data_IF_497372176639
#
_entry.id   IF_497372176639
#
_cell.length_a   1.000
_cell.length_b   1.000
_cell.length_c   1.000
_cell.angle_alpha   90.00
_cell.angle_beta   90.00
_cell.angle_gamma   90.00
#
_symmetry.space_group_name_H-M   'P 1'
#
loop_
_entity.id
_entity.type
_entity.pdbx_description
1 polymer ?
#
# COMPACT_ATOMS: atom_id res chain seq x y z
N UNK A 1 3.35 -15.50 48.41
CA UNK A 1 3.08 -15.04 47.45
C UNK A 1 2.25 -13.95 47.02
N UNK A 2 2.69 -12.65 46.97
CA UNK A 2 2.11 -11.11 46.88
C UNK A 2 1.85 -11.05 45.77
N UNK A 3 0.99 -10.72 44.95
CA UNK A 3 0.25 -10.26 43.50
C UNK A 3 0.93 -9.12 43.32
N UNK A 4 1.46 -8.67 42.31
CA UNK A 4 2.18 -7.85 41.73
C UNK A 4 1.25 -7.31 41.11
N UNK A 5 -0.04 -7.04 40.97
CA UNK A 5 -0.72 -6.62 39.59
C UNK A 5 -0.67 -5.31 39.68
N UNK A 6 0.02 -5.26 38.82
CA UNK A 6 0.15 -4.09 37.57
C UNK A 6 -0.26 -2.64 37.98
N UNK A 7 0.70 -1.97 37.98
CA UNK A 7 0.65 -0.38 37.69
C UNK A 7 0.29 -0.24 36.06
N UNK A 8 -0.90 -0.33 35.19
CA UNK A 8 -0.62 -0.71 34.02
C UNK A 8 -0.62 1.23 33.56
N UNK A 9 0.56 1.13 33.80
CA UNK A 9 1.29 3.10 33.39
C UNK A 9 0.89 3.08 31.77
N UNK A 10 -0.18 4.37 31.44
CA UNK A 10 -0.67 4.27 30.36
C UNK A 10 0.14 4.70 29.55
N UNK A 11 1.55 4.69 29.37
CA UNK A 11 2.55 5.02 28.96
C UNK A 11 2.88 3.71 28.23
N UNK A 12 2.66 2.15 28.84
CA UNK A 12 2.83 0.82 28.23
C UNK A 12 2.12 1.08 27.10
N UNK A 13 1.00 1.38 26.95
CA UNK A 13 0.07 1.34 26.14
C UNK A 13 -0.34 2.23 24.52
N UNK A 14 0.72 3.36 25.10
CA UNK A 14 0.83 4.30 24.16
C UNK A 14 2.54 3.76 23.37
N UNK A 15 3.19 3.43 24.14
CA UNK A 15 4.13 3.01 23.38
C UNK A 15 3.98 1.35 22.58
N UNK A 16 3.00 0.60 22.73
CA UNK A 16 3.13 -0.29 22.44
C UNK A 16 2.34 -0.20 21.11
N UNK A 17 0.90 1.07 21.27
CA UNK A 17 0.43 1.69 19.72
C UNK A 17 1.26 1.92 18.94
N UNK A 18 2.10 2.81 19.61
CA UNK A 18 3.23 3.68 18.43
C UNK A 18 3.99 2.77 18.37
N UNK A 19 5.02 1.65 18.96
CA UNK A 19 5.55 0.55 17.87
C UNK A 19 4.65 -0.61 17.45
N UNK A 20 3.07 -0.75 17.50
CA UNK A 20 2.52 -1.45 16.53
C UNK A 20 2.59 -1.22 15.19
N UNK A 21 2.07 0.80 15.18
CA UNK A 21 1.99 1.71 13.91
C UNK A 21 3.34 1.91 13.38
N UNK A 22 4.41 1.66 14.32
CA UNK A 22 6.01 2.06 13.59
C UNK A 22 6.15 -0.37 12.71
N UNK A 23 5.65 -1.38 13.27
CA UNK A 23 5.97 -2.42 12.80
C UNK A 23 5.30 -2.44 11.56
N UNK A 24 4.25 -1.57 11.44
CA UNK A 24 3.32 -1.90 9.86
C UNK A 24 3.98 -0.72 8.94
N UNK A 25 4.39 0.11 9.50
CA UNK A 25 5.87 0.33 8.74
C UNK A 25 6.50 -0.41 7.97
N UNK A 26 5.92 -1.34 7.13
CA UNK A 26 6.69 -2.35 6.23
C UNK A 26 7.44 -1.44 5.20
N UNK A 27 8.61 -2.09 5.07
CA UNK A 27 9.84 -1.32 4.14
C UNK A 27 9.39 -1.96 3.04
N UNK A 28 8.70 -1.24 1.96
CA UNK A 28 8.39 -1.61 0.84
C UNK A 28 9.11 -1.58 -0.29
N UNK A 29 9.99 -2.22 -0.50
CA UNK A 29 10.85 -2.37 -1.62
C UNK A 29 10.31 -2.12 -3.07
N UNK A 30 10.78 -0.39 -2.99
CA UNK A 30 10.55 0.13 -4.66
C UNK A 30 11.59 0.21 -5.35
N UNK A 31 11.34 -0.70 -6.51
CA UNK A 31 12.27 -1.01 -7.75
C UNK A 31 12.43 -0.22 -8.23
N UNK A 32 13.35 0.12 -9.46
CA UNK A 32 13.57 1.40 -10.36
C UNK A 32 13.47 0.50 -11.65
N UNK A 33 12.17 1.29 -12.15
CA UNK A 33 11.43 0.33 -13.56
C UNK A 33 11.32 1.83 -14.66
N UNK A 34 11.46 1.46 -15.86
CA UNK A 34 11.27 2.62 -16.88
C UNK A 34 9.35 2.63 -16.84
N UNK A 35 9.33 3.68 -17.44
CA UNK A 35 7.41 3.68 -16.88
C UNK A 35 6.66 3.08 -17.78
N UNK A 36 7.25 3.07 -19.31
CA UNK A 36 6.53 2.16 -20.28
C UNK A 36 6.16 0.92 -19.52
N UNK A 37 7.51 0.08 -18.77
CA UNK A 37 7.50 -1.28 -18.01
C UNK A 37 6.19 -1.22 -17.36
N UNK A 38 6.54 0.12 -16.11
CA UNK A 38 4.91 0.21 -15.31
C UNK A 38 3.87 0.45 -15.90
N UNK A 39 3.72 1.18 -16.53
CA UNK A 39 2.38 0.89 -17.49
C UNK A 39 1.75 -0.09 -17.97
N UNK A 40 2.58 -1.43 -18.16
CA UNK A 40 2.32 -2.40 -18.54
C UNK A 40 1.89 -3.43 -17.51
N UNK A 41 2.43 -3.06 -16.70
CA UNK A 41 2.23 -4.10 -15.61
C UNK A 41 1.52 -3.78 -14.25
N UNK A 42 1.05 -2.26 -14.16
CA UNK A 42 -0.07 -1.52 -13.71
C UNK A 42 -1.67 -2.21 -14.48
N UNK A 43 -1.38 -1.63 -15.71
CA UNK A 43 -2.67 -2.34 -16.66
C UNK A 43 -2.95 -3.53 -16.29
N UNK A 44 -2.17 -4.93 -16.47
CA UNK A 44 -2.36 -6.03 -16.74
C UNK A 44 -2.75 -6.25 -15.14
N UNK A 45 -1.93 -5.76 -13.65
CA UNK A 45 -2.76 -5.77 -12.66
C UNK A 45 -4.05 -5.88 -12.51
N UNK A 46 -4.70 -4.09 -13.23
CA UNK A 46 -6.21 -4.08 -13.09
C UNK A 46 -6.65 -5.07 -13.77
N UNK A 47 -6.07 -5.59 -14.85
CA UNK A 47 -7.43 -6.51 -15.95
C UNK A 47 -7.08 -7.99 -15.33
N UNK A 48 -5.97 -8.39 -14.49
CA UNK A 48 -6.24 -9.85 -13.69
C UNK A 48 -7.12 -9.90 -12.03
N UNK A 49 -7.24 -8.11 -11.88
CA UNK A 49 -8.09 -8.11 -10.06
C UNK A 49 -8.82 -7.20 -10.87
N UNK A 50 -10.47 -7.54 -10.88
CA UNK A 50 -11.53 -6.92 -10.90
C UNK A 50 -11.74 -5.89 -9.95
N UNK A 51 -11.50 -5.66 -8.69
CA UNK A 51 -11.66 -4.42 -8.37
C UNK A 51 -10.01 -4.25 -7.32
N UNK A 52 -9.25 -3.52 -7.68
CA UNK A 52 -8.11 -2.97 -6.75
C UNK A 52 -7.93 -1.74 -6.72
N UNK A 53 -7.30 -1.37 -5.36
CA UNK A 53 -6.66 -0.32 -5.03
C UNK A 53 -5.96 -0.16 -5.74
N UNK A 54 -5.43 1.73 -5.82
CA UNK A 54 -3.75 1.36 -6.59
C UNK A 54 -3.12 1.58 -4.85
N UNK A 55 -3.34 1.97 -3.90
CA UNK A 55 -2.42 1.32 -3.01
C UNK A 55 -1.56 -0.33 -2.91
N UNK A 56 -2.71 -0.96 -3.01
CA UNK A 56 -2.36 -2.44 -3.56
C UNK A 56 -1.56 -3.17 -4.93
N UNK A 57 -1.71 -2.39 -5.80
CA UNK A 57 -1.38 -2.50 -6.98
C UNK A 57 0.35 -1.87 -6.71
N UNK A 58 0.53 -0.42 -6.19
CA UNK A 58 1.95 -0.26 -5.49
C UNK A 58 2.50 -1.01 -4.81
N UNK A 59 1.66 -1.60 -3.78
CA UNK A 59 2.72 -2.59 -3.05
C UNK A 59 2.96 -3.72 -3.50
N UNK A 60 1.90 -4.66 -4.32
CA UNK A 60 2.24 -6.05 -4.85
C UNK A 60 3.23 -5.58 -6.10
N UNK A 61 3.16 -4.60 -7.10
CA UNK A 61 3.98 -4.37 -7.80
C UNK A 61 5.24 -3.86 -7.40
N UNK A 62 5.89 -3.67 -6.28
CA UNK A 62 6.32 -2.76 -5.57
C UNK A 62 6.83 -1.62 -6.47
N UNK A 63 5.91 -0.58 -7.06
CA UNK A 63 6.15 0.77 -7.59
C UNK A 63 6.13 1.71 -6.22
N UNK A 64 6.91 2.78 -6.74
CA UNK A 64 6.06 4.43 -6.23
C UNK A 64 4.52 4.44 -6.54
N UNK A 65 3.76 4.48 -4.93
CA UNK A 65 2.70 4.51 -5.41
C UNK A 65 1.92 6.27 -5.79
N UNK A 66 2.74 6.69 -5.91
CA UNK A 66 2.29 8.30 -7.21
C UNK A 66 2.59 7.49 -8.68
N UNK A 67 3.64 6.85 -9.07
CA UNK A 67 3.67 6.39 -10.26
C UNK A 67 2.33 5.80 -10.98
N UNK A 68 2.09 4.87 -9.76
CA UNK A 68 0.75 3.77 -10.13
C UNK A 68 -0.57 5.01 -10.33
N UNK A 69 -0.58 6.04 -9.13
CA UNK A 69 -1.83 7.08 -9.56
C UNK A 69 -1.67 7.47 -11.09
N UNK A 70 -0.84 8.59 -10.83
CA UNK A 70 -0.48 8.88 -12.68
C UNK A 70 -0.44 7.67 -13.79
N UNK A 71 0.19 6.70 -13.88
CA UNK A 71 -0.47 5.60 -14.76
C UNK A 71 -1.30 5.23 -15.04
N UNK A 72 -2.80 5.24 -13.93
CA UNK A 72 -3.98 4.88 -13.38
C UNK A 72 -4.66 5.90 -14.10
N UNK A 73 -4.73 6.92 -13.96
CA UNK A 73 -5.27 8.74 -14.39
C UNK A 73 -4.99 8.26 -16.08
N UNK A 74 -4.03 8.08 -16.30
CA UNK A 74 -3.70 8.23 -17.55
C UNK A 74 -4.25 6.91 -18.55
N UNK A 75 -4.77 5.48 -17.83
CA UNK A 75 -5.18 4.85 -18.39
C UNK A 75 -6.91 4.51 -18.43
N UNK A 76 -7.54 5.32 -16.95
CA UNK A 76 -8.38 6.27 -17.53
C UNK A 76 -8.95 6.99 -18.45
N UNK A 77 -8.03 7.77 -18.46
CA UNK A 77 -8.37 9.29 -19.82
C UNK A 77 -8.14 8.05 -21.42
N UNK A 78 -7.36 7.33 -21.33
CA UNK A 78 -7.19 6.74 -22.82
C UNK A 78 -8.61 5.40 -22.56
N UNK A 79 -9.14 5.82 -21.69
CA UNK A 79 -10.59 4.36 -21.85
C UNK A 79 -9.95 2.81 -21.64
N UNK A 80 -9.03 2.99 -21.02
CA UNK A 80 -8.80 1.51 -20.80
C UNK A 80 -9.01 1.02 -19.41
N UNK A 81 -9.33 1.73 -18.59
CA UNK A 81 -9.25 1.43 -17.54
C UNK A 81 -10.79 1.85 -17.18
N UNK A 82 -11.74 1.40 -16.63
CA UNK A 82 -13.09 2.62 -16.13
C UNK A 82 -14.10 1.47 -15.18
N UNK A 83 -14.54 2.50 -14.15
CA UNK A 83 -15.03 2.43 -13.06
C UNK A 83 -16.32 1.71 -13.58
N UNK A 84 -16.50 0.22 -13.09
CA UNK A 84 -17.47 -0.54 -13.46
C UNK A 84 -18.63 0.53 -12.62
N UNK A 85 -19.27 1.54 -12.98
CA UNK A 85 -21.03 2.20 -12.73
C UNK A 85 -22.06 1.19 -12.00
#
# INVERSE_FOLDING_TARGET
MKLYITKFNKYYFMIAGVKNKLRVNKVIKIRNIDYNTAKKEVLGYYHSYHEAYNYEAAQDLEIDYELVCEITEELEQEGRLGVIK
#
